data_IF_109948535631
#
_entry.id   IF_109948535631
#
_cell.length_a   1.000
_cell.length_b   1.000
_cell.length_c   1.000
_cell.angle_alpha   90.00
_cell.angle_beta   90.00
_cell.angle_gamma   90.00
#
_symmetry.space_group_name_H-M   'P 1'
#
loop_
_entity.id
_entity.type
_entity.pdbx_description
1 polymer ?
#
# COMPACT_ATOMS: atom_id res chain seq x y z
N UNK A 1 -19.47 35.74 -42.68
CA UNK A 1 -20.55 34.76 -43.29
C UNK A 1 -19.88 34.13 -44.25
N UNK A 2 -20.14 32.45 -44.16
CA UNK A 2 -19.71 31.96 -44.91
C UNK A 2 -19.23 31.79 -46.64
N UNK A 3 -18.12 31.03 -46.72
CA UNK A 3 -18.20 29.83 -48.02
C UNK A 3 -16.87 29.08 -47.62
N UNK A 4 -17.24 27.82 -48.04
CA UNK A 4 -16.39 26.42 -47.89
C UNK A 4 -15.22 26.78 -48.95
N UNK A 5 -14.58 26.09 -48.25
CA UNK A 5 -12.99 25.66 -49.67
C UNK A 5 -12.62 24.20 -49.31
N UNK A 6 -12.87 22.98 -50.65
CA UNK A 6 -13.00 21.85 -50.62
C UNK A 6 -11.57 21.71 -51.45
N UNK A 7 -10.58 20.84 -50.85
CA UNK A 7 -9.16 20.54 -51.68
C UNK A 7 -8.47 20.35 -50.97
N UNK A 8 -7.57 19.41 -51.17
CA UNK A 8 -7.64 18.14 -52.13
C UNK A 8 -6.29 17.05 -51.13
N UNK A 9 -6.39 16.21 -52.31
CA UNK A 9 -5.27 15.27 -51.65
C UNK A 9 -4.05 15.17 -51.11
N UNK A 10 -3.39 14.91 -50.10
CA UNK A 10 -1.83 14.57 -50.02
C UNK A 10 -1.57 13.41 -49.01
N UNK A 11 -1.57 12.42 -49.98
CA UNK A 11 -0.74 10.98 -49.08
C UNK A 11 0.60 11.52 -48.42
N UNK A 12 -0.46 10.45 -47.04
CA UNK A 12 1.00 9.34 -46.82
C UNK A 12 1.99 10.19 -46.10
N UNK A 13 1.81 10.38 -44.69
CA UNK A 13 2.58 9.49 -43.47
C UNK A 13 1.92 9.11 -42.16
N UNK A 14 1.89 7.85 -41.49
CA UNK A 14 1.35 7.41 -40.20
C UNK A 14 1.83 8.19 -38.68
N UNK A 15 0.96 9.16 -39.12
CA UNK A 15 1.07 10.06 -37.71
C UNK A 15 1.35 9.62 -36.28
N UNK A 16 2.68 9.67 -36.17
CA UNK A 16 3.26 9.10 -34.30
C UNK A 16 1.93 9.14 -33.53
N UNK A 17 1.40 8.41 -33.16
CA UNK A 17 0.31 8.84 -32.42
C UNK A 17 0.92 8.90 -30.67
N UNK A 18 1.62 10.17 -30.68
CA UNK A 18 2.26 11.02 -29.13
C UNK A 18 1.33 10.78 -28.08
N UNK A 19 1.70 9.56 -27.30
CA UNK A 19 0.89 9.04 -26.18
C UNK A 19 1.24 10.04 -25.24
N UNK A 20 0.54 11.16 -25.28
CA UNK A 20 0.38 12.08 -23.91
C UNK A 20 0.60 11.52 -22.58
N UNK A 21 1.75 11.06 -21.45
CA UNK A 21 1.44 10.59 -20.68
C UNK A 21 0.37 11.39 -19.50
N UNK A 22 -0.66 10.53 -19.86
CA UNK A 22 -1.76 11.08 -18.65
C UNK A 22 -3.14 10.80 -19.14
N UNK A 23 -3.46 10.12 -20.47
CA UNK A 23 -4.96 10.24 -20.90
C UNK A 23 -5.32 8.91 -20.91
N UNK A 24 -5.82 8.34 -19.78
CA UNK A 24 -6.92 6.47 -19.73
C UNK A 24 -7.62 6.56 -20.96
N UNK A 25 -7.33 5.51 -21.92
CA UNK A 25 -8.41 5.12 -22.91
C UNK A 25 -9.97 5.45 -22.70
N UNK A 26 -10.16 4.86 -21.78
CA UNK A 26 -11.74 5.66 -21.29
C UNK A 26 -11.82 6.40 -19.52
N UNK A 27 -12.68 6.99 -19.77
CA UNK A 27 -12.85 8.18 -18.31
C UNK A 27 -12.77 7.02 -17.79
N UNK A 28 -12.01 7.09 -16.56
CA UNK A 28 -12.17 6.61 -15.31
C UNK A 28 -13.71 6.81 -14.30
N UNK A 29 -15.05 5.65 -14.31
CA UNK A 29 -15.86 5.83 -13.87
C UNK A 29 -15.86 4.60 -12.86
N UNK A 30 -15.46 5.08 -11.42
CA UNK A 30 -15.60 3.58 -10.23
C UNK A 30 -17.09 3.67 -10.25
N UNK A 31 -17.99 2.70 -10.21
CA UNK A 31 -19.24 2.60 -10.15
C UNK A 31 -20.11 2.12 -8.71
N UNK A 32 -18.48 1.54 -7.66
CA UNK A 32 -18.91 0.85 -6.27
C UNK A 32 -17.56 0.95 -5.71
N UNK A 33 -17.79 0.93 -4.52
CA UNK A 33 -16.68 1.29 -3.78
C UNK A 33 -17.11 0.41 -2.90
N UNK A 34 -16.39 -0.58 -2.48
CA UNK A 34 -16.40 -1.60 -1.31
C UNK A 34 -14.99 -1.54 -0.13
N UNK A 35 -16.05 -0.98 1.05
CA UNK A 35 -15.19 -0.77 2.31
C UNK A 35 -15.26 -1.61 3.07
N UNK A 36 -14.60 -2.41 3.35
CA UNK A 36 -14.38 -3.41 4.62
C UNK A 36 -13.85 -2.80 6.09
N UNK A 37 -14.81 -2.78 7.07
CA UNK A 37 -14.15 -2.16 8.38
C UNK A 37 -14.31 -3.90 9.27
N UNK A 38 -13.10 -4.04 9.38
CA UNK A 38 -12.77 -5.77 10.18
C UNK A 38 -12.62 -5.41 11.89
N UNK A 39 -13.25 -4.56 12.69
CA UNK A 39 -13.72 -4.19 13.82
C UNK A 39 -12.90 -5.52 14.49
N UNK A 40 -12.21 -4.90 15.41
CA UNK A 40 -12.04 -6.98 15.85
C UNK A 40 -11.30 -8.19 15.46
N UNK A 41 -11.20 -7.96 14.06
CA UNK A 41 -9.98 -8.96 13.43
C UNK A 41 -8.69 -8.56 13.90
N UNK A 42 -7.57 -9.77 13.94
CA UNK A 42 -6.46 -9.61 14.10
C UNK A 42 -5.60 -8.30 12.99
N UNK A 43 -4.85 -7.43 13.90
CA UNK A 43 -4.27 -6.57 12.99
C UNK A 43 -3.68 -6.97 11.62
N UNK A 44 -3.14 -6.09 10.56
CA UNK A 44 -2.53 -6.64 9.18
C UNK A 44 -1.38 -6.81 9.46
N UNK A 45 -0.54 -6.03 10.36
CA UNK A 45 0.62 -6.39 10.67
C UNK A 45 0.60 -7.78 11.68
N UNK A 46 -0.28 -7.66 12.57
CA UNK A 46 -0.09 -9.13 13.05
C UNK A 46 -0.56 -10.51 12.05
N UNK A 47 -1.00 -10.09 11.02
CA UNK A 47 -1.41 -11.35 10.26
C UNK A 47 -0.34 -11.42 9.01
N UNK A 48 0.00 -10.59 8.29
CA UNK A 48 1.39 -10.48 7.15
C UNK A 48 2.35 -9.79 7.18
N UNK A 49 2.78 -9.58 7.93
CA UNK A 49 3.85 -8.65 8.56
C UNK A 49 5.03 -9.36 9.35
N UNK A 50 5.47 -10.82 8.67
CA UNK A 50 6.76 -11.14 9.00
C UNK A 50 7.94 -10.29 9.59
N UNK A 51 8.40 -9.95 10.58
CA UNK A 51 9.47 -9.09 10.87
C UNK A 51 10.42 -9.74 11.90
N UNK A 52 11.14 -10.95 11.74
CA UNK A 52 11.94 -11.86 12.86
C UNK A 52 13.04 -11.10 13.59
N UNK A 53 13.48 -10.11 12.77
CA UNK A 53 14.54 -8.99 13.50
C UNK A 53 14.13 -8.29 14.42
N UNK A 54 12.68 -7.89 14.80
CA UNK A 54 12.01 -7.37 16.04
C UNK A 54 12.39 -7.99 17.34
N UNK A 55 12.42 -9.75 17.37
CA UNK A 55 12.58 -10.15 18.34
C UNK A 55 13.78 -10.01 19.19
N UNK A 56 14.58 -9.40 18.25
CA UNK A 56 16.14 -8.87 18.90
C UNK A 56 15.76 -8.08 20.03
N UNK A 57 14.94 -7.00 19.59
CA UNK A 57 15.25 -5.50 19.86
C UNK A 57 13.62 -5.57 21.41
N UNK A 58 13.53 -6.52 21.39
CA UNK A 58 12.45 -6.46 22.51
C UNK A 58 12.19 -6.11 23.76
N UNK A 59 11.42 -5.04 24.04
CA UNK A 59 11.85 -4.29 25.14
C UNK A 59 13.12 -2.87 25.23
N UNK A 60 13.27 -3.17 24.21
CA UNK A 60 14.82 -2.22 23.91
C UNK A 60 13.96 -0.87 23.66
N UNK A 61 14.23 0.27 23.80
CA UNK A 61 13.22 1.68 23.35
C UNK A 61 13.93 1.75 22.05
N UNK A 62 12.85 2.19 21.08
CA UNK A 62 12.66 2.58 20.08
C UNK A 62 13.87 3.73 19.47
N UNK A 63 14.63 3.57 18.24
CA UNK A 63 16.27 3.51 18.24
C UNK A 63 15.60 5.28 17.51
N UNK A 64 16.36 6.36 18.22
CA UNK A 64 16.05 8.07 17.68
C UNK A 64 16.02 7.77 15.88
N UNK A 65 16.66 6.84 15.45
CA UNK A 65 17.02 6.78 13.67
C UNK A 65 15.77 6.83 13.32
N UNK A 66 14.61 5.87 13.69
CA UNK A 66 13.08 5.59 13.38
C UNK A 66 12.12 6.70 13.37
N UNK A 67 12.69 7.61 14.77
CA UNK A 67 11.24 8.44 15.00
C UNK A 67 11.40 9.52 13.89
N UNK A 68 13.15 10.07 14.10
CA UNK A 68 13.31 11.15 13.52
C UNK A 68 12.72 12.61 14.18
N UNK A 69 12.75 12.54 15.39
CA UNK A 69 11.54 13.79 15.72
C UNK A 69 10.43 13.68 15.63
N UNK A 70 10.22 13.02 15.38
CA UNK A 70 8.01 13.20 14.48
C UNK A 70 7.74 13.26 16.17
N UNK A 71 6.79 14.37 16.37
CA UNK A 71 5.78 14.61 17.67
C UNK A 71 4.85 13.25 17.89
N UNK A 72 4.73 12.72 19.08
CA UNK A 72 4.03 11.82 19.37
C UNK A 72 2.69 12.58 19.94
N UNK A 73 2.07 11.89 19.77
CA UNK A 73 0.48 12.23 19.53
C UNK A 73 -0.58 10.90 20.37
N UNK A 74 -1.82 12.05 20.86
CA UNK A 74 -2.46 10.44 21.82
C UNK A 74 -1.94 9.84 22.67
N UNK A 75 -2.33 8.90 23.11
CA UNK A 75 -2.05 7.59 24.01
C UNK A 75 -0.37 7.67 24.68
N UNK A 76 0.57 7.69 23.65
CA UNK A 76 1.78 7.84 23.40
C UNK A 76 2.82 9.05 23.98
N UNK A 77 1.95 9.88 24.17
CA UNK A 77 2.70 10.87 23.86
C UNK A 77 3.53 11.41 25.08
N UNK A 78 2.94 11.20 26.27
CA UNK A 78 3.52 11.24 27.71
C UNK A 78 3.81 9.86 28.36
N UNK A 79 4.36 8.43 27.61
CA UNK A 79 4.96 7.66 27.58
C UNK A 79 6.41 7.94 28.49
N UNK A 80 6.95 7.09 29.27
CA UNK A 80 8.53 7.63 29.99
C UNK A 80 9.43 6.75 28.74
N UNK A 81 8.79 5.64 28.16
CA UNK A 81 9.63 4.53 27.39
C UNK A 81 8.78 4.05 25.82
N UNK A 82 9.67 3.98 25.13
CA UNK A 82 8.73 3.06 23.64
C UNK A 82 9.33 2.10 23.28
N UNK A 83 9.18 1.33 24.26
CA UNK A 83 10.00 -0.32 23.65
C UNK A 83 9.27 -0.68 22.58
N UNK A 84 9.67 -1.45 21.67
CA UNK A 84 9.78 -2.42 20.29
C UNK A 84 9.14 -3.36 20.73
N UNK A 85 7.52 -3.76 20.65
CA UNK A 85 7.28 -5.15 20.75
C UNK A 85 6.94 -5.60 19.34
N UNK A 86 7.85 -7.06 19.77
CA UNK A 86 7.39 -8.29 18.22
C UNK A 86 6.28 -8.55 18.31
N UNK A 87 5.34 -9.24 17.22
CA UNK A 87 4.37 -9.52 17.37
C UNK A 87 5.00 -10.74 18.20
N UNK A 88 3.64 -11.54 18.63
CA UNK A 88 3.76 -12.70 20.12
C UNK A 88 3.32 -14.18 18.80
N UNK A 89 2.76 -14.01 18.07
CA UNK A 89 2.25 -15.07 16.94
C UNK A 89 3.63 -15.71 16.11
N UNK A 90 3.39 -16.94 15.87
CA UNK A 90 4.26 -17.70 14.94
C UNK A 90 3.71 -17.25 13.14
N UNK A 91 4.80 -16.89 12.41
CA UNK A 91 4.60 -16.94 10.92
C UNK A 91 5.56 -18.20 10.26
N UNK A 92 4.66 -18.60 9.55
CA UNK A 92 4.88 -19.96 8.02
C UNK A 92 4.32 -19.28 7.21
N UNK A 93 5.43 -19.39 5.96
CA UNK A 93 5.27 -19.84 4.51
C UNK A 93 3.61 -20.71 4.23
N UNK A 94 2.71 -19.92 3.82
CA UNK A 94 1.56 -20.82 3.40
C UNK A 94 1.33 -20.55 1.89
N UNK A 95 0.51 -21.96 1.28
CA UNK A 95 0.08 -21.63 -0.43
C UNK A 95 0.98 -21.89 -1.03
N UNK A 96 0.75 -21.82 -2.10
CA UNK A 96 1.72 -21.92 -3.37
C UNK A 96 2.63 -20.86 -3.75
N UNK A 97 1.90 -19.68 -2.88
CA UNK A 97 2.43 -18.19 -3.31
C UNK A 97 3.84 -18.30 -2.10
N UNK A 98 4.15 -18.96 -0.97
CA UNK A 98 4.75 -18.96 -0.14
C UNK A 98 5.18 -17.63 0.78
N UNK A 99 3.77 -16.90 0.67
CA UNK A 99 3.90 -15.75 1.42
C UNK A 99 3.75 -15.82 3.16
N UNK A 100 4.52 -15.02 4.04
CA UNK A 100 4.61 -15.39 5.34
C UNK A 100 2.90 -14.59 5.90
N UNK A 101 2.49 -15.60 6.60
CA UNK A 101 1.10 -15.70 6.96
C UNK A 101 1.27 -16.21 8.91
N UNK A 102 0.58 -15.65 9.58
CA UNK A 102 0.53 -15.89 10.99
C UNK A 102 -0.34 -16.95 11.18
N UNK A 103 -0.17 -17.64 12.03
CA UNK A 103 -0.73 -19.08 12.11
C UNK A 103 -2.07 -18.30 13.37
N UNK A 104 -2.72 -17.13 13.04
CA UNK A 104 -3.72 -16.75 13.81
C UNK A 104 -4.64 -17.44 12.38
N UNK A 105 -4.50 -17.36 11.41
CA UNK A 105 -5.13 -18.08 9.96
C UNK A 105 -5.14 -19.46 10.58
N UNK A 106 -6.08 -20.16 10.75
CA UNK A 106 -6.05 -21.91 10.68
C UNK A 106 -6.23 -22.52 9.39
N UNK A 107 -6.67 -21.87 8.81
CA UNK A 107 -7.04 -22.36 7.44
C UNK A 107 -6.10 -21.43 6.08
N UNK A 108 -5.03 -21.84 6.02
CA UNK A 108 -4.19 -20.81 4.73
C UNK A 108 -2.78 -22.12 3.92
#
# INVERSE_FOLDING_TARGET
>A
MGHMSLAGMARGNPQESTVLPGRTHFPAKAKRVIYLFQSGAPSQIDLFDHKPGLAKLRAQDLPDSIRKGQRLTGMTATQESFPVAPTIFDFRQRGQSGAWVSDLLPHT
#
